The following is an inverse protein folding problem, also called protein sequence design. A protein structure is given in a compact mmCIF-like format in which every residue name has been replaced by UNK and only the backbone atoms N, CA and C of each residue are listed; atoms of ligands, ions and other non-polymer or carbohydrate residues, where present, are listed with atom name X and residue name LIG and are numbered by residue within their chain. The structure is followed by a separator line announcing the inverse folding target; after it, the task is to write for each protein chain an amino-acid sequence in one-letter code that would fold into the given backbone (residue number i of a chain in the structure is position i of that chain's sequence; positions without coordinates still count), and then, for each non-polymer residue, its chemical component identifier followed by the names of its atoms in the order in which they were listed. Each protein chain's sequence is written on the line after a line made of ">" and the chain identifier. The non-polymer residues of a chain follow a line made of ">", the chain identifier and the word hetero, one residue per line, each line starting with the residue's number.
data_IF_006053170354
#
_entry.id   IF_006053170354
#
_cell.length_a   1.000
_cell.length_b   1.000
_cell.length_c   1.000
_cell.angle_alpha   90.00
_cell.angle_beta   90.00
_cell.angle_gamma   90.00
#
_symmetry.space_group_name_H-M   'P 1'
#
loop_
_entity.id
_entity.type
_entity.pdbx_description
1 polymer ?
#
# COMPACT_ATOMS: atom_id res chain seq x y z
N UNK A 1 11.88 -11.30 -68.01
CA UNK A 1 13.14 -11.35 -67.11
C UNK A 1 12.28 -10.45 -65.61
N UNK A 2 11.57 -10.53 -64.79
CA UNK A 2 11.39 -9.52 -64.21
C UNK A 2 12.10 -9.81 -62.74
N UNK A 3 13.06 -8.94 -62.22
CA UNK A 3 13.59 -8.95 -60.80
C UNK A 3 12.15 -9.25 -59.67
N UNK A 4 11.99 -9.86 -58.96
CA UNK A 4 11.17 -9.77 -57.69
C UNK A 4 12.38 -9.10 -56.39
N UNK A 5 12.49 -7.89 -56.44
CA UNK A 5 13.13 -7.52 -54.76
C UNK A 5 12.62 -8.00 -53.88
N UNK A 6 13.34 -8.71 -52.98
CA UNK A 6 12.83 -9.55 -51.56
C UNK A 6 12.77 -7.66 -50.53
N UNK A 7 11.59 -8.19 -49.86
CA UNK A 7 11.46 -6.76 -48.96
C UNK A 7 12.62 -7.09 -47.70
N UNK A 8 13.12 -6.20 -47.74
CA UNK A 8 14.01 -6.10 -46.31
C UNK A 8 13.54 -5.87 -45.38
N UNK A 9 14.06 -6.95 -44.07
CA UNK A 9 13.64 -7.06 -42.84
C UNK A 9 13.72 -5.81 -42.06
N UNK A 10 12.90 -5.04 -41.95
CA UNK A 10 13.32 -3.94 -40.66
C UNK A 10 13.09 -4.29 -39.61
N UNK A 11 14.55 -4.50 -39.22
CA UNK A 11 15.34 -4.60 -37.61
C UNK A 11 13.94 -3.96 -36.73
N UNK A 12 13.52 -4.82 -36.05
CA UNK A 12 12.84 -4.04 -34.98
C UNK A 12 13.73 -3.41 -33.60
N UNK A 13 13.90 -2.06 -33.61
CA UNK A 13 14.65 -1.32 -32.80
C UNK A 13 14.82 -1.87 -31.45
N UNK A 14 15.45 -2.35 -30.93
CA UNK A 14 15.89 -2.91 -29.70
C UNK A 14 15.42 -2.09 -28.33
N UNK A 15 14.33 -2.72 -27.40
CA UNK A 15 13.86 -1.98 -26.01
C UNK A 15 14.61 -0.92 -25.62
N UNK A 16 14.26 0.44 -25.08
CA UNK A 16 15.28 0.85 -24.34
C UNK A 16 15.57 0.12 -22.98
N UNK A 17 16.88 0.59 -22.60
CA UNK A 17 17.49 0.15 -21.72
C UNK A 17 16.54 1.01 -20.27
N UNK A 18 17.06 -0.05 -19.18
CA UNK A 18 16.70 0.63 -17.77
C UNK A 18 17.59 1.66 -17.20
N UNK A 19 17.55 2.50 -16.20
CA UNK A 19 18.43 3.49 -15.25
C UNK A 19 18.85 2.01 -14.08
N UNK A 20 19.64 2.00 -13.61
CA UNK A 20 20.40 0.67 -12.76
C UNK A 20 21.49 1.78 -11.92
N UNK A 21 21.89 0.60 -11.25
CA UNK A 21 23.39 0.52 -10.49
C UNK A 21 23.27 -0.61 -9.62
N UNK A 22 25.07 -0.88 -9.96
CA UNK A 22 25.50 -2.33 -8.65
C UNK A 22 25.54 -1.86 -7.86
N UNK A 23 25.59 -2.88 -6.40
CA UNK A 23 26.56 -2.55 -4.96
C UNK A 23 26.85 -3.85 -4.66
N UNK A 24 27.75 -3.77 -4.06
CA UNK A 24 28.69 -5.55 -3.92
C UNK A 24 29.82 -5.63 -4.83
N UNK A 25 29.95 -7.41 -4.50
CA UNK A 25 31.38 -7.62 -5.04
C UNK A 25 31.29 -8.08 -6.56
N UNK A 26 31.98 -7.92 -7.92
CA UNK A 26 31.62 -8.13 -8.97
C UNK A 26 31.34 -9.37 -9.19
N UNK A 27 32.22 -10.34 -8.43
CA UNK A 27 32.08 -11.46 -8.90
C UNK A 27 30.70 -12.62 -7.82
N UNK A 28 30.32 -12.11 -7.56
CA UNK A 28 29.33 -12.12 -6.51
C UNK A 28 28.21 -12.74 -7.45
N UNK A 29 27.14 -13.74 -7.17
CA UNK A 29 25.66 -13.77 -8.12
C UNK A 29 24.97 -13.13 -7.88
N UNK A 30 24.08 -12.19 -8.70
CA UNK A 30 23.49 -11.80 -9.18
C UNK A 30 21.97 -11.53 -8.77
N UNK A 31 21.78 -10.47 -7.64
CA UNK A 31 20.30 -9.87 -7.34
C UNK A 31 19.63 -9.32 -7.61
N UNK A 32 18.65 -8.64 -8.57
CA UNK A 32 17.67 -8.10 -8.63
C UNK A 32 16.73 -7.36 -7.55
N UNK A 33 16.52 -6.28 -7.72
CA UNK A 33 15.80 -5.28 -7.10
C UNK A 33 14.57 -4.78 -7.56
N UNK A 34 13.87 -5.29 -7.38
CA UNK A 34 12.35 -4.70 -8.49
C UNK A 34 11.52 -3.47 -7.61
N UNK A 35 11.21 -2.28 -7.82
CA UNK A 35 10.91 -1.14 -7.01
C UNK A 35 9.35 -0.87 -7.31
N UNK A 36 8.61 -0.21 -6.47
CA UNK A 36 6.70 -0.30 -6.52
C UNK A 36 6.57 1.24 -7.54
N UNK A 37 5.57 0.73 -8.17
CA UNK A 37 5.01 2.01 -8.38
C UNK A 37 5.17 3.46 -7.88
N UNK A 38 5.79 4.67 -8.46
CA UNK A 38 5.83 6.15 -7.08
C UNK A 38 7.22 5.62 -6.47
N UNK A 39 7.76 4.53 -6.53
CA UNK A 39 9.17 4.56 -5.53
C UNK A 39 10.70 4.86 -6.70
N UNK A 40 11.70 4.94 -5.89
CA UNK A 40 12.81 4.88 -6.70
C UNK A 40 13.35 3.41 -6.27
N UNK A 41 14.54 2.72 -6.27
CA UNK A 41 15.40 1.84 -6.18
C UNK A 41 15.72 2.12 -4.43
N UNK A 42 15.99 3.54 -4.25
CA UNK A 42 16.41 3.40 -2.98
C UNK A 42 15.33 2.92 -2.09
N UNK A 43 14.31 2.49 -2.06
CA UNK A 43 12.72 1.82 -1.50
C UNK A 43 14.24 0.28 -0.83
N UNK A 44 15.07 0.16 -1.48
CA UNK A 44 15.94 -0.63 -0.82
C UNK A 44 16.73 -0.72 0.10
N UNK A 45 16.96 0.34 0.15
CA UNK A 45 18.56 1.14 0.61
C UNK A 45 19.00 0.45 1.64
N UNK A 46 17.94 0.32 2.74
CA UNK A 46 17.93 -0.42 4.10
C UNK A 46 18.11 -1.88 3.90
N UNK A 47 18.52 -2.73 3.09
CA UNK A 47 18.85 -3.71 2.75
C UNK A 47 20.19 -4.01 2.29
N UNK A 48 20.69 -3.04 1.16
CA UNK A 48 22.28 -3.41 0.37
C UNK A 48 23.58 -3.81 1.94
N UNK A 49 22.96 -3.43 3.08
CA UNK A 49 24.67 -3.70 3.69
C UNK A 49 24.67 -4.99 3.59
N UNK A 50 23.03 -5.55 4.21
CA UNK A 50 23.53 -6.91 4.48
C UNK A 50 23.40 -8.00 2.89
N UNK A 51 22.74 -7.60 2.11
CA UNK A 51 22.80 -8.13 0.93
C UNK A 51 23.88 -8.20 -0.21
N UNK A 52 24.78 -7.21 -0.06
CA UNK A 52 26.31 -6.74 -0.77
C UNK A 52 27.26 -7.65 -0.08
N UNK A 53 27.01 -8.78 1.19
CA UNK A 53 28.05 -9.61 1.56
C UNK A 53 27.80 -10.70 0.82
N UNK A 54 26.45 -10.99 0.54
CA UNK A 54 26.88 -12.98 -1.11
C UNK A 54 26.35 -12.62 -2.30
N UNK A 55 26.13 -11.18 -2.18
CA UNK A 55 25.28 -10.76 -4.09
C UNK A 55 25.81 -9.55 -3.98
N UNK A 56 25.93 -9.86 -5.48
CA UNK A 56 26.18 -8.48 -6.63
C UNK A 56 24.78 -8.07 -7.09
N UNK A 57 24.41 -6.89 -6.11
CA UNK A 57 23.19 -6.20 -5.89
C UNK A 57 22.69 -5.49 -7.68
N UNK A 58 22.12 -5.45 -8.27
CA UNK A 58 21.32 -4.61 -9.20
C UNK A 58 19.74 -3.98 -8.64
N UNK A 59 20.03 -2.82 -8.96
CA UNK A 59 18.99 -2.06 -8.95
C UNK A 59 18.56 -1.31 -9.79
N UNK A 60 16.89 -0.88 -10.31
CA UNK A 60 16.94 -0.25 -11.36
C UNK A 60 15.49 0.76 -10.49
N UNK A 61 15.38 1.91 -11.59
CA UNK A 61 13.93 2.36 -11.85
C UNK A 61 13.18 2.40 -12.53
N UNK A 62 12.30 2.21 -12.67
CA UNK A 62 10.53 2.41 -13.46
C UNK A 62 11.23 3.44 -14.70
N UNK A 63 10.44 3.72 -15.91
CA UNK A 63 10.45 4.31 -16.54
C UNK A 63 9.59 5.86 -15.89
N UNK A 64 10.82 6.93 -16.20
CA UNK A 64 10.36 8.12 -15.46
C UNK A 64 10.48 8.19 -13.74
N UNK A 65 10.87 7.68 -13.64
CA UNK A 65 11.06 7.40 -11.76
C UNK A 65 12.71 7.96 -11.42
N UNK A 66 12.60 8.63 -10.49
CA UNK A 66 13.58 9.42 -10.14
C UNK A 66 14.41 10.03 -11.10
N UNK A 67 15.57 9.48 -11.49
CA UNK A 67 16.52 9.92 -12.68
C UNK A 67 16.12 9.27 -14.02
N UNK A 68 15.11 8.47 -14.18
CA UNK A 68 15.04 7.39 -15.39
C UNK A 68 14.29 8.36 -16.78
N UNK A 69 15.26 8.20 -16.95
CA UNK A 69 14.21 8.58 -18.63
C UNK A 69 12.74 8.35 -18.76
N UNK A 70 12.00 8.99 -19.23
CA UNK A 70 10.83 9.10 -19.46
C UNK A 70 10.24 8.78 -20.23
N UNK A 71 10.56 7.47 -20.78
CA UNK A 71 9.51 6.48 -21.69
C UNK A 71 8.53 5.55 -21.50
N UNK A 72 7.51 5.98 -21.64
CA UNK A 72 6.24 5.13 -21.19
C UNK A 72 6.26 3.42 -21.21
N UNK A 73 5.98 3.03 -20.46
CA UNK A 73 5.48 1.51 -20.48
C UNK A 73 4.34 0.85 -20.14
N UNK A 74 3.55 0.65 -20.90
CA UNK A 74 1.99 0.46 -21.06
C UNK A 74 1.79 -0.76 -20.42
N UNK A 75 2.56 -2.13 -20.48
CA UNK A 75 2.28 -3.14 -19.84
C UNK A 75 3.84 -3.75 -19.03
N UNK A 76 3.39 -4.42 -18.21
CA UNK A 76 4.77 -5.14 -17.29
C UNK A 76 5.32 -6.01 -18.39
N UNK A 77 5.04 -6.74 -19.77
CA UNK A 77 5.76 -7.23 -20.45
C UNK A 77 6.58 -6.03 -21.14
N UNK A 78 6.42 -5.23 -21.34
CA UNK A 78 7.35 -4.09 -21.79
C UNK A 78 8.54 -3.92 -20.85
N UNK A 79 7.80 -3.36 -19.41
CA UNK A 79 8.78 -3.16 -18.66
C UNK A 79 9.60 -4.32 -18.30
N UNK A 80 9.20 -5.52 -18.11
CA UNK A 80 10.39 -7.02 -18.36
C UNK A 80 11.25 -7.19 -19.65
N UNK A 81 10.76 -6.70 -20.01
CA UNK A 81 11.86 -6.54 -21.83
C UNK A 81 12.88 -5.97 -21.98
N UNK A 82 12.63 -4.62 -21.03
CA UNK A 82 13.70 -3.42 -20.72
C UNK A 82 14.55 -3.88 -19.86
N UNK A 83 14.11 -4.47 -18.77
CA UNK A 83 14.72 -4.82 -17.85
C UNK A 83 15.96 -6.26 -18.16
N UNK A 84 15.26 -6.91 -19.33
CA UNK A 84 16.06 -8.11 -20.09
C UNK A 84 16.95 -7.69 -20.62
N UNK A 85 16.80 -6.48 -21.63
CA UNK A 85 17.49 -5.80 -22.92
C UNK A 85 18.79 -5.18 -21.64
N UNK A 86 18.51 -4.53 -20.88
CA UNK A 86 19.80 -4.04 -19.95
C UNK A 86 20.70 -5.23 -19.48
N UNK A 87 19.89 -6.55 -19.09
CA UNK A 87 20.63 -7.37 -18.38
C UNK A 87 21.38 -8.37 -19.91
N UNK A 88 21.31 -8.23 -20.38
CA UNK A 88 22.02 -9.11 -21.49
C UNK A 88 22.96 -7.98 -21.99
N UNK A 89 22.66 -7.17 -22.07
CA UNK A 89 23.94 -6.12 -22.51
C UNK A 89 24.72 -5.76 -21.61
N UNK A 90 24.53 -6.30 -19.97
CA UNK A 90 25.52 -6.38 -19.26
C UNK A 90 26.39 -7.77 -19.00
N UNK A 91 26.15 -8.92 -19.83
CA UNK A 91 26.26 -9.96 -20.02
C UNK A 91 25.48 -11.18 -18.64
N UNK A 92 24.52 -10.65 -17.66
CA UNK A 92 23.82 -11.47 -16.61
C UNK A 92 22.81 -12.20 -17.56
N UNK A 93 22.87 -13.60 -17.45
CA UNK A 93 22.42 -14.66 -17.68
C UNK A 93 21.14 -15.63 -16.98
N UNK A 94 21.92 -15.10 -15.24
CA UNK A 94 21.10 -15.59 -14.56
C UNK A 94 20.62 -15.09 -13.45
N UNK A 95 20.10 -14.71 -12.42
CA UNK A 95 19.85 -13.76 -11.33
C UNK A 95 18.41 -14.49 -9.98
N UNK A 96 18.78 -14.25 -8.79
CA UNK A 96 17.64 -14.43 -7.78
C UNK A 96 16.93 -13.08 -8.39
N UNK A 97 15.65 -12.95 -8.55
CA UNK A 97 14.43 -11.51 -8.42
C UNK A 97 14.03 -11.32 -7.19
N UNK A 98 13.94 -10.47 -6.49
CA UNK A 98 12.99 -9.78 -5.67
C UNK A 98 12.29 -8.49 -5.85
N UNK A 99 10.98 -8.32 -5.83
CA UNK A 99 10.30 -7.11 -6.45
C UNK A 99 9.03 -6.78 -5.41
N UNK A 100 9.01 -5.35 -5.36
CA UNK A 100 7.97 -5.17 -4.65
C UNK A 100 6.82 -4.57 -5.11
N UNK A 101 5.56 -5.39 -5.08
CA UNK A 101 4.12 -4.70 -5.93
C UNK A 101 4.14 -4.78 -7.77
N UNK A 102 4.39 -3.35 -8.38
CA UNK A 102 5.03 -3.48 -9.65
C UNK A 102 6.29 -4.14 -9.74
N UNK A 103 7.01 -4.03 -9.29
CA UNK A 103 8.49 -4.64 -9.45
C UNK A 103 7.78 -6.36 -9.21
N UNK A 104 7.29 -6.99 -8.11
CA UNK A 104 6.35 -8.20 -7.84
C UNK A 104 6.17 -8.72 -8.95
N UNK A 105 5.30 -7.89 -9.60
CA UNK A 105 4.93 -8.05 -11.44
C UNK A 105 5.34 -8.48 -12.47
N UNK A 106 6.35 -8.12 -12.27
CA UNK A 106 7.86 -8.15 -13.08
C UNK A 106 8.23 -9.10 -12.96
N UNK A 107 8.61 -9.26 -11.82
CA UNK A 107 9.25 -10.66 -11.23
C UNK A 107 7.85 -12.32 -11.49
N UNK A 108 6.84 -11.81 -11.81
CA UNK A 108 6.24 -12.90 -12.31
C UNK A 108 6.17 -13.04 -13.56
N UNK A 109 5.88 -12.03 -14.40
CA UNK A 109 6.09 -11.82 -15.57
C UNK A 109 7.27 -13.05 -15.98
N UNK A 110 8.85 -12.58 -15.66
CA UNK A 110 9.84 -12.44 -15.50
C UNK A 110 9.99 -14.46 -15.62
N UNK A 111 9.17 -15.20 -14.15
CA UNK A 111 9.40 -16.29 -13.77
C UNK A 111 8.20 -17.27 -14.80
N UNK A 112 7.51 -16.53 -15.44
CA UNK A 112 6.50 -17.15 -16.21
C UNK A 112 6.88 -17.42 -17.71
N UNK A 113 7.87 -16.38 -17.97
CA UNK A 113 8.10 -16.41 -19.77
C UNK A 113 9.96 -16.42 -19.84
N UNK A 114 10.75 -16.51 -19.13
CA UNK A 114 11.58 -16.29 -18.95
C UNK A 114 12.66 -17.01 -17.54
N UNK A 115 11.97 -18.43 -17.42
CA UNK A 115 12.06 -19.00 -15.83
C UNK A 115 13.59 -19.52 -16.26
N UNK A 116 14.06 -19.82 -17.39
CA UNK A 116 15.58 -19.99 -17.35
C UNK A 116 16.56 -18.97 -16.70
N UNK A 117 15.86 -18.27 -16.32
CA UNK A 117 16.88 -16.63 -16.33
C UNK A 117 16.69 -16.65 -14.62
N UNK A 118 15.65 -17.18 -14.15
CA UNK A 118 15.08 -16.61 -12.49
C UNK A 118 15.74 -18.04 -11.72
N UNK A 119 16.64 -18.03 -11.03
CA UNK A 119 17.22 -18.69 -10.29
C UNK A 119 16.49 -19.36 -9.11
N UNK A 120 15.54 -17.71 -8.34
CA UNK A 120 14.51 -17.98 -7.31
C UNK A 120 14.16 -16.63 -7.15
N UNK A 121 13.06 -16.52 -6.54
CA UNK A 121 11.92 -15.48 -6.63
C UNK A 121 11.27 -14.96 -5.34
N UNK A 122 11.22 -13.71 -5.36
CA UNK A 122 10.54 -13.09 -3.69
C UNK A 122 9.60 -12.13 -4.78
N UNK A 123 8.27 -12.40 -3.71
CA UNK A 123 7.27 -11.25 -4.27
C UNK A 123 7.17 -10.56 -3.12
N UNK A 124 7.35 -9.67 -3.07
CA UNK A 124 7.35 -8.60 -2.03
C UNK A 124 5.60 -7.62 -1.93
N UNK A 125 5.12 -7.48 -1.01
CA UNK A 125 3.67 -6.68 -1.49
C UNK A 125 2.98 -6.77 -2.70
N UNK A 126 2.74 -7.98 -3.44
CA UNK A 126 2.77 -8.04 -4.70
C UNK A 126 1.59 -9.09 -4.72
N UNK A 127 0.66 -8.93 -6.05
CA UNK A 127 -0.61 -9.58 -6.57
C UNK A 127 -0.33 -10.46 -7.60
N UNK A 128 -1.06 -11.59 -7.76
CA UNK A 128 -1.22 -12.02 -8.94
C UNK A 128 -2.09 -10.76 -10.09
N UNK A 129 -3.06 -10.14 -9.23
CA UNK A 129 -3.91 -8.82 -10.18
C UNK A 129 -3.97 -7.48 -9.23
N UNK A 130 -3.78 -6.55 -9.46
CA UNK A 130 -3.82 -5.53 -9.28
C UNK A 130 -5.28 -4.84 -9.00
N UNK A 131 -6.29 -4.95 -7.88
CA UNK A 131 -7.42 -3.87 -8.02
C UNK A 131 -8.38 -4.18 -9.02
N UNK A 132 -9.09 -3.46 -9.28
CA UNK A 132 -9.79 -3.53 -10.59
C UNK A 132 -8.92 -2.43 -11.48
N UNK A 133 -9.42 -3.02 -12.80
CA UNK A 133 -8.11 -1.87 -13.89
C UNK A 133 -9.37 -0.69 -13.87
N UNK A 134 -10.11 -0.31 -13.27
CA UNK A 134 -11.02 1.14 -13.11
C UNK A 134 -10.43 1.91 -12.10
N UNK A 135 -10.00 1.31 -10.53
CA UNK A 135 -9.54 2.21 -10.24
C UNK A 135 -7.69 2.60 -10.56
N UNK A 136 -6.72 1.77 -11.73
CA UNK A 136 -6.08 2.26 -11.81
C UNK A 136 -5.88 3.16 -13.03
N UNK A 137 -7.11 2.99 -14.31
CA UNK A 137 -7.22 4.36 -15.22
C UNK A 137 -8.07 5.52 -14.21
N UNK A 138 -8.62 5.21 -13.03
CA UNK A 138 -8.68 6.92 -12.46
C UNK A 138 -7.55 7.40 -12.19
N UNK A 139 -6.83 6.16 -11.76
CA UNK A 139 -5.57 7.48 -10.47
C UNK A 139 -5.00 7.74 -12.42
N UNK A 140 -4.53 7.08 -13.34
CA UNK A 140 -4.48 8.13 -14.55
C UNK A 140 -5.07 8.96 -15.25
N UNK A 141 -6.05 9.05 -14.65
CA UNK A 141 -7.59 10.44 -15.21
C UNK A 141 -6.60 11.47 -14.07
N UNK A 142 -7.16 11.37 -12.94
CA UNK A 142 -6.40 11.96 -11.80
C UNK A 142 -5.07 12.64 -12.33
N UNK A 143 -4.60 11.77 -12.61
CA UNK A 143 -2.70 12.30 -12.78
C UNK A 143 -2.61 13.11 -14.14
N UNK A 144 -3.52 12.99 -15.02
CA UNK A 144 -3.34 13.43 -16.36
C UNK A 144 -3.95 15.12 -16.14
N UNK A 145 -4.74 15.28 -15.48
CA UNK A 145 -5.42 16.60 -15.07
C UNK A 145 -4.57 17.10 -13.77
N UNK A 146 -4.26 16.75 -12.58
CA UNK A 146 -3.52 17.11 -11.65
C UNK A 146 -2.57 17.08 -11.25
N UNK A 147 -1.47 16.25 -11.89
CA UNK A 147 -0.54 15.75 -11.65
C UNK A 147 0.04 15.37 -10.72
N UNK A 148 1.36 14.57 -10.49
CA UNK A 148 1.68 13.63 -9.20
C UNK A 148 0.84 14.37 -7.72
N UNK A 149 0.49 15.22 -7.62
CA UNK A 149 0.80 15.81 -5.96
C UNK A 149 -0.77 15.14 -5.39
N UNK A 150 -1.77 14.92 -5.81
CA UNK A 150 -2.79 14.58 -5.26
C UNK A 150 -2.50 12.47 -4.75
N UNK A 151 -1.28 12.55 -5.69
CA UNK A 151 -1.15 10.73 -5.89
C UNK A 151 -0.31 10.43 -4.73
N UNK A 152 0.97 11.81 -4.51
CA UNK A 152 1.96 11.81 -4.16
C UNK A 152 1.68 11.79 -2.47
N UNK A 153 0.52 12.55 -1.99
CA UNK A 153 -0.13 13.10 -0.33
C UNK A 153 -0.62 12.16 0.37
N UNK A 154 -1.51 11.33 -0.80
CA UNK A 154 -2.11 10.19 0.15
C UNK A 154 -1.64 8.93 -0.44
N UNK A 155 0.10 9.04 -1.17
CA UNK A 155 0.53 7.58 -0.90
C UNK A 155 0.85 7.25 0.21
N UNK A 156 1.50 7.93 1.44
CA UNK A 156 2.11 7.57 2.70
C UNK A 156 0.77 6.93 3.66
N UNK A 157 -0.34 7.15 3.65
CA UNK A 157 -1.80 6.33 3.80
C UNK A 157 -1.81 4.87 3.45
N UNK A 158 -1.48 4.57 2.49
CA UNK A 158 -1.54 3.56 1.50
C UNK A 158 0.04 2.24 2.04
N UNK A 159 1.04 3.22 2.29
CA UNK A 159 2.40 2.35 1.90
C UNK A 159 2.71 2.13 3.53
N UNK A 160 2.43 2.72 4.85
CA UNK A 160 2.62 2.71 6.18
C UNK A 160 1.95 2.55 6.89
N UNK A 161 2.20 1.69 7.81
CA UNK A 161 0.70 2.13 9.11
C UNK A 161 1.17 3.32 9.39
N UNK A 162 -0.35 3.23 10.09
CA UNK A 162 -0.34 5.08 10.94
C UNK A 162 0.71 5.23 11.95
N UNK A 163 1.04 3.97 12.88
CA UNK A 163 1.87 4.35 13.96
C UNK A 163 3.73 4.61 13.45
N UNK A 164 3.97 3.68 12.15
CA UNK A 164 5.57 4.11 11.46
C UNK A 164 4.96 5.40 11.10
N UNK A 165 3.65 5.73 10.25
CA UNK A 165 3.72 7.20 9.67
C UNK A 165 4.22 9.01 10.30
N UNK A 166 3.64 8.06 12.22
CA UNK A 166 3.65 9.53 13.20
C UNK A 166 4.97 9.37 13.97
N UNK A 167 5.67 8.14 13.65
CA UNK A 167 6.83 7.98 14.18
C UNK A 167 8.14 8.12 13.31
N UNK A 168 7.90 8.14 12.18
CA UNK A 168 8.56 8.75 10.91
C UNK A 168 8.48 9.15 9.71
N UNK A 169 7.82 10.76 10.20
CA UNK A 169 7.61 11.68 9.44
C UNK A 169 8.84 12.31 7.98
N UNK A 170 9.89 12.03 8.44
CA UNK A 170 10.99 12.26 7.82
C UNK A 170 10.80 11.94 6.75
N UNK A 171 10.49 10.33 6.80
CA UNK A 171 10.60 9.13 5.84
C UNK A 171 9.02 9.00 5.20
N UNK A 172 8.39 9.41 5.62
CA UNK A 172 6.72 9.45 4.88
C UNK A 172 6.93 10.99 3.87
N UNK A 173 7.25 12.34 4.48
CA UNK A 173 7.90 12.75 3.28
C UNK A 173 8.76 12.54 2.24
N UNK A 174 9.90 11.78 2.48
CA UNK A 174 10.93 11.36 1.24
C UNK A 174 10.04 10.27 0.45
N UNK A 175 9.04 9.46 1.12
CA UNK A 175 8.09 8.75 -0.27
C UNK A 175 7.45 9.72 -1.00
N UNK A 176 6.40 10.93 -0.11
CA UNK A 176 6.22 11.63 -0.97
C UNK A 176 6.66 12.37 -2.21
N UNK A 177 8.05 12.64 -1.70
CA UNK A 177 9.09 13.57 -2.44
C UNK A 177 8.95 12.35 -4.00
N UNK A 178 9.34 10.96 -3.63
CA UNK A 178 9.37 10.02 -4.84
C UNK A 178 8.49 10.06 -5.70
N UNK A 179 7.39 9.97 -4.83
CA UNK A 179 6.38 9.84 -6.38
C UNK A 179 5.85 11.01 -7.04
N UNK A 180 6.27 12.50 -6.35
CA UNK A 180 6.02 13.75 -6.83
C UNK A 180 6.98 13.96 -7.89
N UNK A 181 8.07 13.27 -7.95
CA UNK A 181 9.28 13.54 -9.14
C UNK A 181 9.00 12.73 -10.22
N UNK A 182 8.44 11.42 -9.89
CA UNK A 182 7.93 10.50 -11.16
C UNK A 182 6.99 11.35 -12.90
N UNK A 183 7.56 10.82 -13.45
CA UNK A 183 7.09 11.62 -15.21
C UNK A 183 5.56 11.48 -15.25
N UNK A 184 4.57 12.27 -15.20
CA UNK A 184 3.27 12.02 -15.38
C UNK A 184 2.59 10.68 -16.15
N UNK A 185 3.08 10.85 -17.46
CA UNK A 185 3.23 10.02 -18.62
C UNK A 185 3.55 8.78 -18.46
N UNK A 186 4.67 8.18 -17.59
CA UNK A 186 4.88 6.75 -16.90
C UNK A 186 4.58 6.61 -16.00
N UNK A 187 4.02 7.11 -15.37
CA UNK A 187 2.95 6.93 -13.77
C UNK A 187 1.53 6.63 -14.56
N UNK A 188 1.17 7.31 -15.69
CA UNK A 188 -0.25 6.73 -16.14
C UNK A 188 0.02 5.46 -17.05
N UNK A 189 0.82 5.34 -17.77
CA UNK A 189 1.52 4.08 -18.26
C UNK A 189 1.86 2.88 -17.17
N UNK A 190 2.31 3.01 -16.16
CA UNK A 190 1.96 1.94 -15.42
C UNK A 190 1.52 1.56 -14.71
N UNK A 191 0.32 2.65 -14.09
CA UNK A 191 -1.26 2.19 -13.92
C UNK A 191 -1.68 1.55 -15.20
N UNK A 192 -1.71 1.64 -16.19
CA UNK A 192 -2.29 1.43 -17.26
C UNK A 192 -1.60 -0.28 -17.47
N UNK A 193 -0.56 -0.31 -16.89
CA UNK A 193 0.21 -1.90 -17.10
C UNK A 193 -0.37 -2.61 -15.71
N UNK A 194 -0.60 -2.14 -14.55
CA UNK A 194 -0.59 -2.80 -13.46
C UNK A 194 -2.64 -3.19 -13.73
N UNK A 195 -3.41 -2.05 -14.80
CA UNK A 195 -4.70 -2.59 -14.96
C UNK A 195 -5.11 -3.55 -15.60
N UNK A 196 -3.93 -4.03 -16.49
CA UNK A 196 -4.48 -5.14 -17.19
C UNK A 196 -3.39 -6.31 -17.38
N UNK A 197 -2.76 -6.13 -15.86
CA UNK A 197 -2.33 -7.78 -15.07
C UNK A 197 -3.00 -8.06 -14.41
N UNK A 198 -3.41 -9.75 -14.95
CA UNK A 198 -3.98 -10.66 -14.80
C UNK A 198 -3.34 -12.10 -14.74
N UNK A 199 -2.79 -12.87 -13.83
CA UNK A 199 -1.53 -13.98 -14.12
C UNK A 199 -2.33 -14.70 -13.31
N UNK A 200 -3.27 -15.00 -12.59
CA UNK A 200 -4.35 -15.80 -11.88
C UNK A 200 -4.11 -17.08 -12.43
N UNK A 201 -4.57 -17.21 -13.95
CA UNK A 201 -4.98 -18.34 -14.58
C UNK A 201 -3.12 -19.27 -14.93
N UNK A 202 -2.26 -18.65 -14.96
CA UNK A 202 -1.02 -18.74 -15.04
C UNK A 202 -0.15 -19.26 -14.42
N UNK A 203 -0.19 -18.91 -12.70
CA UNK A 203 0.37 -19.08 -11.50
C UNK A 203 1.15 -20.42 -11.34
N UNK A 204 0.13 -21.57 -11.95
CA UNK A 204 0.59 -22.82 -11.57
C UNK A 204 1.93 -23.19 -12.36
N UNK A 205 2.31 -22.42 -13.43
CA UNK A 205 3.28 -22.76 -14.27
C UNK A 205 4.41 -21.98 -13.66
N UNK A 206 4.87 -21.18 -12.35
CA UNK A 206 5.75 -20.81 -12.05
C UNK A 206 6.74 -21.84 -11.76
N UNK A 207 7.52 -22.03 -11.88
CA UNK A 207 8.48 -23.31 -11.02
C UNK A 207 9.50 -22.97 -10.57
N UNK A 208 9.95 -21.85 -10.21
CA UNK A 208 11.50 -21.44 -9.57
C UNK A 208 10.86 -21.56 -8.03
N UNK A 209 11.59 -21.40 -7.24
CA UNK A 209 11.59 -21.32 -5.81
C UNK A 209 11.29 -19.89 -5.20
N UNK A 210 9.88 -20.15 -4.69
CA UNK A 210 9.48 -18.69 -4.71
C UNK A 210 8.89 -18.25 -2.83
N UNK A 211 9.57 -16.87 -2.37
CA UNK A 211 9.26 -16.37 -1.07
C UNK A 211 7.68 -15.59 -1.56
N UNK A 212 6.18 -15.38 -0.99
CA UNK A 212 5.63 -14.86 -0.83
C UNK A 212 5.71 -13.93 0.28
N UNK A 213 6.10 -12.32 0.57
CA UNK A 213 6.38 -11.40 1.62
C UNK A 213 5.19 -10.16 1.41
N UNK A 214 4.63 -10.13 2.92
CA UNK A 214 3.35 -9.41 2.93
C UNK A 214 3.42 -8.65 4.39
N UNK A 215 3.23 -7.37 4.16
CA UNK A 215 3.06 -7.06 5.83
C UNK A 215 1.39 -6.92 6.26
N UNK A 216 1.65 -7.47 7.43
CA UNK A 216 -0.21 -7.87 8.19
C UNK A 216 -1.17 -6.97 7.96
N UNK A 217 -0.67 -5.66 7.59
CA UNK A 217 -1.77 -4.30 7.88
C UNK A 217 -1.41 -4.01 6.16
N UNK A 218 -1.07 -4.47 5.40
CA UNK A 218 -1.40 -3.86 3.77
C UNK A 218 -2.38 -4.04 3.33
N UNK A 219 -3.63 -3.04 2.80
CA UNK A 219 -4.49 -2.90 2.08
C UNK A 219 -4.50 -2.52 0.63
N UNK A 220 -3.02 -2.56 -0.11
CA UNK A 220 -3.33 -2.47 -1.42
C UNK A 220 -3.38 -3.79 -1.74
N UNK A 221 -1.89 -4.93 -1.16
CA UNK A 221 -1.65 -5.88 -1.57
C UNK A 221 -1.55 -7.31 -0.64
N UNK A 222 -2.39 -6.97 -0.09
CA UNK A 222 -2.88 -7.52 2.05
C UNK A 222 -2.50 -8.99 1.64
N UNK A 223 -2.53 -9.47 2.99
CA UNK A 223 -2.46 -11.36 3.25
C UNK A 223 -3.50 -11.79 2.24
N UNK A 224 -4.56 -11.20 1.58
CA UNK A 224 -5.41 -11.97 0.68
C UNK A 224 -4.82 -12.16 -0.03
N UNK A 225 -4.00 -11.56 -0.88
CA UNK A 225 -3.47 -11.42 -1.64
C UNK A 225 -2.21 -11.95 -1.98
N UNK A 226 -1.64 -12.13 -1.03
CA UNK A 226 -0.47 -13.29 -0.65
C UNK A 226 -0.59 -14.58 -0.43
N UNK A 227 -1.86 -14.82 0.27
CA UNK A 227 -2.31 -16.06 0.30
C UNK A 227 -2.79 -16.77 -1.39
N UNK A 228 -3.20 -15.79 -2.17
CA UNK A 228 -3.45 -16.12 -3.57
C UNK A 228 -2.14 -16.69 -4.18
N UNK A 229 -1.40 -16.13 -4.25
CA UNK A 229 -0.23 -16.39 -4.84
C UNK A 229 0.35 -17.79 -4.62
N UNK A 230 0.06 -17.85 -3.00
CA UNK A 230 1.19 -19.06 -2.32
C UNK A 230 -0.08 -19.85 -2.98
N UNK A 231 -1.33 -20.28 -2.40
CA UNK A 231 -2.46 -21.38 -3.24
C UNK A 231 -2.10 -21.34 -5.04
N UNK A 232 -1.56 -20.58 -5.93
CA UNK A 232 -1.57 -20.62 -7.15
C UNK A 232 0.17 -21.09 -7.37
N UNK A 233 1.18 -20.77 -6.74
CA UNK A 233 2.70 -20.81 -7.11
C UNK A 233 2.86 -22.25 -6.18
N UNK A 234 3.12 -23.41 -7.06
CA UNK A 234 3.90 -24.72 -6.54
C UNK A 234 5.09 -24.06 -5.56
N UNK A 235 5.14 -24.86 -4.60
CA UNK A 235 6.73 -24.60 -3.55
C UNK A 235 6.56 -23.34 -2.52
N UNK A 236 5.38 -22.58 -2.97
CA UNK A 236 5.92 -20.90 -2.76
C UNK A 236 5.95 -20.96 -0.93
N UNK A 237 6.25 -20.38 -0.33
CA UNK A 237 6.30 -20.20 0.95
C UNK A 237 5.71 -18.73 1.22
N UNK A 238 5.19 -18.43 2.25
CA UNK A 238 4.10 -17.12 2.84
C UNK A 238 5.18 -16.73 4.19
N UNK A 239 5.31 -15.41 4.02
CA UNK A 239 6.29 -14.45 5.28
C UNK A 239 5.49 -13.38 5.42
N UNK A 240 4.17 -13.49 6.46
CA UNK A 240 3.51 -12.21 6.64
C UNK A 240 4.55 -11.26 8.13
N UNK A 241 5.03 -9.90 8.05
CA UNK A 241 5.62 -9.12 8.52
C UNK A 241 4.19 -8.51 9.10
N UNK A 242 4.49 -9.00 10.97
CA UNK A 242 3.41 -7.86 11.48
C UNK A 242 4.16 -6.58 11.66
N UNK A 243 2.26 -5.68 12.09
CA UNK A 243 3.05 -4.30 11.99
C UNK A 243 3.49 -3.69 11.09
N UNK A 244 3.53 -4.01 9.56
CA UNK A 244 3.89 -3.35 8.56
C UNK A 244 2.96 -2.88 7.87
N UNK A 245 2.65 -2.67 6.46
CA UNK A 245 1.52 -2.06 5.56
C UNK A 245 2.59 -2.02 3.98
N UNK A 246 1.86 -1.42 2.82
CA UNK A 246 2.45 -2.18 1.99
C UNK A 246 3.69 -1.62 1.26
N UNK A 247 4.56 -1.01 2.03
CA UNK A 247 6.02 -0.55 1.55
C UNK A 247 7.33 -1.11 3.13
N UNK A 248 6.50 -2.29 2.83
CA UNK A 248 7.20 -3.26 4.24
C UNK A 248 8.81 -3.13 4.15
N UNK A 249 9.40 -3.35 2.76
CA UNK A 249 10.88 -2.86 2.84
C UNK A 249 11.39 -1.53 3.75
N UNK A 250 10.43 -0.64 3.47
CA UNK A 250 10.70 0.88 4.43
C UNK A 250 10.72 0.53 5.33
N UNK A 251 9.29 0.17 5.84
CA UNK A 251 8.51 -0.21 7.21
C UNK A 251 9.54 -0.95 8.20
N UNK A 252 9.71 -2.38 7.65
CA UNK A 252 10.30 -3.35 8.93
C UNK A 252 11.75 -4.07 7.75
N UNK A 253 12.37 -3.12 7.61
CA UNK A 253 13.51 -3.41 7.00
C UNK A 253 14.30 -4.35 7.58
N UNK A 254 14.85 -4.66 8.61
CA UNK A 254 15.81 -6.01 9.14
C UNK A 254 14.78 -7.39 8.60
N UNK A 255 14.02 -6.96 9.07
CA UNK A 255 12.48 -8.34 9.26
C UNK A 255 13.00 -8.91 7.90
N UNK A 256 12.59 -7.89 6.63
CA UNK A 256 12.53 -8.38 5.39
C UNK A 256 13.79 -8.20 5.10
N UNK A 257 15.05 -7.94 5.25
CA UNK A 257 16.48 -8.69 5.02
C UNK A 257 16.87 -10.01 5.73
N UNK A 258 16.22 -10.36 6.38
CA UNK A 258 16.16 -11.68 6.98
C UNK A 258 15.72 -12.36 6.39
N UNK A 259 14.09 -12.48 5.91
CA UNK A 259 13.58 -13.13 4.86
C UNK A 259 14.13 -12.99 3.35
N UNK A 260 14.85 -12.24 2.99
CA UNK A 260 15.44 -12.63 1.76
C UNK A 260 16.50 -13.28 1.95
N UNK A 261 17.71 -12.57 2.85
CA UNK A 261 19.14 -13.42 3.10
C UNK A 261 18.32 -14.92 2.91
N UNK A 262 17.60 -15.67 3.99
CA UNK A 262 17.45 -16.76 4.18
C UNK A 262 16.80 -17.70 3.06
N UNK A 263 16.21 -16.60 2.26
CA UNK A 263 15.85 -17.34 1.59
C UNK A 263 16.25 -17.58 -0.02
N UNK A 264 17.33 -16.33 -0.38
CA UNK A 264 18.31 -16.93 -1.34
C UNK A 264 19.48 -17.27 -1.44
N UNK A 265 19.96 -17.50 0.21
CA UNK A 265 20.85 -18.14 0.63
C UNK A 265 20.60 -19.72 0.03
N UNK A 266 19.35 -20.24 0.60
CA UNK A 266 18.79 -21.56 0.61
C UNK A 266 18.21 -21.76 -0.89
N UNK A 267 17.75 -21.46 -2.06
CA UNK A 267 17.51 -21.47 -2.94
C UNK A 267 18.80 -21.53 -3.88
N UNK A 268 20.02 -21.31 -3.40
CA UNK A 268 21.33 -20.82 -4.78
C UNK A 268 22.15 -22.44 -4.07
N UNK A 269 21.82 -22.44 -2.99
CA UNK A 269 22.54 -24.15 -2.96
C UNK A 269 21.87 -25.24 -3.65
N UNK A 270 20.93 -24.87 -3.99
CA UNK A 270 20.02 -26.47 -4.95
C UNK A 270 20.11 -26.79 -6.35
N UNK A 271 21.22 -25.70 -7.05
CA UNK A 271 21.62 -25.67 -8.39
C UNK A 271 22.99 -26.29 -9.02
N UNK A 272 23.79 -26.85 -7.50
CA UNK A 272 24.98 -27.99 -7.73
C UNK A 272 25.41 -29.10 -7.32
N UNK A 273 24.18 -29.84 -7.09
CA UNK A 273 24.36 -31.36 -6.11
C UNK A 273 23.48 -32.20 -7.37
N UNK A 274 23.97 -32.78 -8.86
CA UNK A 274 23.60 -34.05 -9.34
C UNK A 274 25.09 -34.79 -9.97
N UNK A 275 25.96 -34.80 -8.45
CA UNK A 275 27.31 -35.65 -8.88
C UNK A 275 28.10 -36.02 -7.58
N UNK A 276 27.57 -35.85 -6.34
CA UNK A 276 28.03 -37.09 -5.43
C UNK A 276 27.49 -37.07 -4.01
N UNK A 277 27.26 -38.08 -3.45
CA UNK A 277 26.82 -38.28 -2.09
C UNK A 277 27.74 -37.95 -1.08
N UNK A 278 27.80 -37.11 -0.27
CA UNK A 278 28.14 -37.18 1.52
C UNK A 278 27.13 -36.36 2.22
N UNK A 279 26.33 -37.38 3.18
CA UNK A 279 26.47 -37.27 4.55
C UNK A 279 27.17 -37.42 5.17
N UNK A 280 28.02 -36.62 6.56
CA UNK A 280 27.43 -36.69 7.95
C UNK A 280 27.90 -35.29 8.28
N UNK A 281 27.58 -35.15 9.35
CA UNK A 281 26.70 -35.25 10.55
C UNK A 281 26.91 -34.40 11.77
N UNK A 282 26.12 -34.22 12.39
CA UNK A 282 25.71 -33.42 14.41
C UNK A 282 26.37 -34.22 15.26
N UNK A 283 26.93 -33.30 16.21
CA UNK A 283 26.79 -33.18 17.08
C UNK A 283 26.83 -32.13 18.21
N UNK A 284 25.72 -31.69 18.83
CA UNK A 284 25.59 -30.77 19.55
C UNK A 284 26.47 -30.07 20.75
N UNK A 285 26.60 -29.10 21.12
CA UNK A 285 26.80 -28.78 22.87
C UNK A 285 25.72 -27.47 23.24
N UNK A 286 24.70 -27.47 24.06
CA UNK A 286 23.89 -26.43 24.61
C UNK A 286 24.79 -25.55 25.68
N UNK A 287 24.50 -24.07 25.36
CA UNK A 287 25.09 -22.79 26.17
C UNK A 287 23.45 -22.44 27.22
N UNK A 288 23.80 -22.98 28.58
CA UNK A 288 22.71 -22.06 29.58
C UNK A 288 22.58 -20.69 29.54
N UNK A 289 21.48 -20.42 28.63
CA UNK A 289 21.17 -18.77 29.02
C UNK A 289 20.64 -18.82 30.47
N UNK A 290 21.14 -17.61 31.33
CA UNK A 290 20.24 -17.32 32.60
C UNK A 290 18.96 -16.71 32.47
N UNK A 291 18.20 -16.76 33.09
CA UNK A 291 16.93 -15.55 33.51
C UNK A 291 17.36 -13.85 33.01
N UNK A 292 16.74 -13.49 32.54
CA UNK A 292 16.84 -11.56 32.08
C UNK A 292 16.43 -11.42 33.23
N UNK A 293 17.63 -10.46 33.83
CA UNK A 293 16.52 -9.36 35.22
C UNK A 293 15.90 -8.42 34.39
N UNK A 294 14.51 -8.30 35.75
CA UNK A 294 13.50 -7.06 35.17
C UNK A 294 14.51 -5.70 35.26
N UNK A 295 14.46 -4.88 34.34
CA UNK A 295 14.54 -3.53 34.24
C UNK A 295 13.24 -2.82 34.67
N UNK A 296 13.68 -1.50 35.35
CA UNK A 296 12.90 -1.00 35.84
C UNK A 296 11.90 0.04 34.81
N UNK A 297 10.61 -0.14 34.42
CA UNK A 297 9.52 1.04 33.97
C UNK A 297 9.90 2.13 34.40
N UNK A 298 10.32 2.85 33.06
CA UNK A 298 10.62 4.26 33.47
C UNK A 298 8.80 4.69 33.87
N UNK A 299 9.10 5.67 34.95
CA UNK A 299 7.95 6.35 35.65
C UNK A 299 7.61 7.52 34.83
N UNK A 300 6.33 7.71 33.64
CA UNK A 300 5.94 8.48 32.98
C UNK A 300 5.78 9.96 33.53
N UNK A 301 6.50 10.62 33.68
CA UNK A 301 5.72 12.09 34.58
C UNK A 301 5.45 12.85 33.54
N UNK A 302 3.97 13.47 33.83
CA UNK A 302 3.19 14.03 32.87
C UNK A 302 3.52 15.60 32.35
N UNK A 303 3.73 15.55 30.79
CA UNK A 303 4.09 16.74 29.84
C UNK A 303 3.35 17.74 30.70
N UNK A 304 3.61 19.18 30.67
CA UNK A 304 2.55 20.29 30.78
C UNK A 304 2.14 20.96 29.92
N UNK A 305 0.64 20.37 29.99
CA UNK A 305 -0.25 21.23 29.43
C UNK A 305 0.14 22.63 28.94
N UNK A 306 0.07 22.88 27.67
CA UNK A 306 0.08 24.37 27.10
C UNK A 306 -1.54 25.31 27.59
N UNK A 307 -1.10 26.40 27.84
CA UNK A 307 -2.35 26.97 28.43
C UNK A 307 -2.67 27.61 27.52
N UNK A 308 -4.48 27.26 26.92
CA UNK A 308 -5.86 27.55 26.49
C UNK A 308 -6.05 29.16 25.87
N UNK A 309 -6.08 29.56 24.56
CA UNK A 309 -5.55 31.15 24.25
C UNK A 309 -7.19 31.35 24.26
N UNK A 310 -7.49 32.41 24.43
CA UNK A 310 -8.94 32.57 24.44
C UNK A 310 -9.51 32.88 22.91
N UNK A 311 -8.82 32.87 22.25
CA UNK A 311 -9.84 32.51 20.31
C UNK A 311 -9.86 31.06 20.81
N UNK A 312 -9.74 29.92 21.23
CA UNK A 312 -9.35 28.77 21.27
C UNK A 312 -10.77 28.18 22.08
N UNK A 313 -10.94 29.06 23.35
CA UNK A 313 -11.89 28.91 24.26
C UNK A 313 -13.41 29.02 23.47
N UNK A 314 -13.33 30.70 22.85
CA UNK A 314 -15.07 30.57 22.10
C UNK A 314 -15.01 29.85 20.78
N UNK A 315 -14.39 29.26 19.96
CA UNK A 315 -14.37 28.12 19.42
C UNK A 315 -15.13 26.67 19.96
N UNK A 316 -13.97 26.56 20.72
CA UNK A 316 -14.41 25.20 21.34
C UNK A 316 -16.18 25.18 22.10
N UNK A 317 -16.51 26.35 23.05
CA UNK A 317 -17.82 26.59 23.41
C UNK A 317 -18.90 26.45 22.29
N UNK A 318 -18.46 27.55 21.23
CA UNK A 318 -19.40 27.21 19.64
C UNK A 318 -19.66 26.36 19.57
N UNK A 319 -18.25 25.27 19.06
CA UNK A 319 -18.35 23.94 18.74
C UNK A 319 -19.04 23.06 19.70
N UNK A 320 -19.36 22.90 20.78
CA UNK A 320 -20.24 22.02 22.12
C UNK A 320 -21.11 22.08 21.32
N UNK A 321 -21.64 23.40 21.71
CA UNK A 321 -22.94 24.01 21.49
C UNK A 321 -24.10 23.67 19.80
N UNK A 322 -23.17 23.36 18.77
CA UNK A 322 -23.42 22.89 17.38
C UNK A 322 -23.68 21.55 17.65
N UNK A 323 -22.40 20.84 18.28
CA UNK A 323 -22.43 19.52 18.45
C UNK A 323 -22.94 18.86 19.08
N UNK A 324 -23.76 19.58 19.84
CA UNK A 324 -25.15 18.66 21.01
C UNK A 324 -26.41 19.19 19.92
N UNK A 325 -26.72 20.25 19.36
CA UNK A 325 -27.88 20.81 18.40
C UNK A 325 -27.61 19.64 17.26
N UNK A 326 -26.52 19.01 16.94
CA UNK A 326 -26.50 18.39 15.68
C UNK A 326 -26.11 16.72 16.38
N UNK A 327 -25.84 16.18 17.42
CA UNK A 327 -25.60 14.82 17.51
C UNK A 327 -26.25 14.57 18.85
N UNK A 328 -27.01 15.71 19.73
CA UNK A 328 -28.18 15.00 20.73
C UNK A 328 -27.06 14.88 21.84
N UNK A 329 -27.68 15.77 22.90
CA UNK A 329 -26.68 15.73 24.37
C UNK A 329 -26.60 14.63 25.12
N UNK A 330 -27.56 13.95 25.11
CA UNK A 330 -27.16 12.42 25.47
C UNK A 330 -26.27 11.61 24.86
N UNK A 331 -25.64 11.99 23.88
CA UNK A 331 -24.65 11.46 22.77
C UNK A 331 -23.52 12.27 23.28
N UNK A 332 -23.22 13.18 23.38
CA UNK A 332 -22.10 14.02 23.00
C UNK A 332 -21.88 13.88 24.95
N UNK A 333 -22.72 13.29 25.58
CA UNK A 333 -22.41 13.97 27.42
C UNK A 333 -21.77 12.13 27.36
N UNK A 334 -22.50 11.31 26.78
CA UNK A 334 -21.62 9.67 26.78
C UNK A 334 -20.32 9.69 26.47
N UNK A 335 -20.16 10.63 25.21
CA UNK A 335 -18.76 10.54 24.47
C UNK A 335 -17.99 11.79 25.17
N UNK A 336 -18.15 12.29 25.74
CA UNK A 336 -17.44 13.36 26.64
C UNK A 336 -17.29 12.35 28.29
N UNK A 337 -17.70 11.84 28.59
CA UNK A 337 -17.83 11.11 29.73
C UNK A 337 -16.57 9.74 29.72
N UNK A 338 -17.13 9.26 28.25
CA UNK A 338 -15.89 8.54 28.16
C UNK A 338 -14.63 8.61 27.50
N UNK A 339 -14.37 10.05 27.42
CA UNK A 339 -12.99 10.41 27.48
C UNK A 339 -12.45 10.89 28.74
N UNK A 340 -11.71 9.72 28.81
CA UNK A 340 -10.28 9.56 29.76
C UNK A 340 -9.25 10.98 29.78
N UNK A 341 -8.09 10.85 30.57
CA UNK A 341 -6.77 11.17 29.81
C UNK A 341 -5.99 11.44 29.34
N UNK A 342 -6.10 10.37 28.53
CA UNK A 342 -6.07 9.87 26.64
C UNK A 342 -6.27 10.83 25.99
N UNK A 343 -7.74 10.81 25.65
CA UNK A 343 -8.11 11.41 24.54
C UNK A 343 -9.54 12.35 24.88
N UNK A 344 -8.93 12.92 26.17
CA UNK A 344 -9.65 14.40 25.86
C UNK A 344 -9.01 15.77 25.22
N UNK A 345 -7.91 15.42 24.82
CA UNK A 345 -7.69 16.32 24.00
C UNK A 345 -8.28 16.06 22.55
N UNK A 346 -7.77 15.16 22.11
CA UNK A 346 -8.86 14.49 20.60
C UNK A 346 -10.53 15.08 20.76
N UNK A 347 -11.16 14.95 21.64
CA UNK A 347 -12.47 15.20 21.80
C UNK A 347 -12.77 16.79 22.01
N UNK A 348 -11.87 17.42 22.58
CA UNK A 348 -11.36 18.96 22.55
C UNK A 348 -11.33 19.37 21.28
N UNK A 349 -10.52 19.04 20.72
CA UNK A 349 -10.30 19.13 18.89
C UNK A 349 -10.56 18.58 18.27
N UNK A 350 -11.52 17.85 18.15
CA UNK A 350 -13.16 17.10 17.37
C UNK A 350 -14.08 18.34 17.55
N UNK A 351 -14.59 19.10 18.98
CA UNK A 351 -15.11 20.01 19.45
C UNK A 351 -15.15 20.92 18.28
N UNK A 352 -13.71 21.91 19.05
CA UNK A 352 -13.93 22.69 17.75
C UNK A 352 -13.62 22.71 16.31
N UNK A 353 -12.66 22.20 16.15
CA UNK A 353 -12.72 21.83 14.36
C UNK A 353 -13.71 21.44 13.67
N UNK A 354 -14.38 20.35 14.04
CA UNK A 354 -15.32 20.06 13.11
C UNK A 354 -16.85 21.05 13.70
N UNK A 355 -16.57 20.81 14.50
CA UNK A 355 -18.26 21.82 15.31
C UNK A 355 -18.17 23.32 15.38
N UNK A 356 -17.34 23.80 15.82
CA UNK A 356 -17.16 24.91 15.66
C UNK A 356 -16.34 25.89 14.53
N UNK A 357 -15.70 25.18 13.92
CA UNK A 357 -15.05 25.92 12.51
C UNK A 357 -15.42 25.45 11.13
N UNK A 358 -16.62 23.99 11.15
CA UNK A 358 -16.91 23.79 10.05
C UNK A 358 -18.46 23.53 9.92
N UNK A 359 -19.00 23.12 10.92
CA UNK A 359 -20.47 22.89 10.53
C UNK A 359 -21.16 24.34 11.43
N UNK A 360 -20.73 25.40 11.55
CA UNK A 360 -20.87 26.59 12.18
C UNK A 360 -20.70 27.24 10.89
N UNK A 361 -20.26 27.25 9.77
CA UNK A 361 -20.10 27.90 8.90
C UNK A 361 -21.53 28.12 8.13
N UNK A 362 -21.31 30.01 7.35
CA UNK A 362 -22.31 29.97 6.65
C UNK A 362 -21.69 29.59 4.95
N UNK A 363 -22.76 28.98 4.38
CA UNK A 363 -22.55 28.55 3.05
C UNK A 363 -23.44 27.05 2.55
N UNK A 364 -23.38 25.88 3.25
CA UNK A 364 -24.02 25.23 3.49
C UNK A 364 -24.99 24.91 5.00
N UNK A 365 -26.40 24.99 4.58
CA UNK A 365 -27.17 23.93 5.78
C UNK A 365 -27.19 22.90 6.13
N UNK A 366 -27.52 23.04 7.29
CA UNK A 366 -27.12 21.52 8.32
C UNK A 366 -27.92 20.17 7.77
N UNK A 367 -29.20 20.63 6.94
CA UNK A 367 -29.52 19.58 6.23
C UNK A 367 -28.43 19.04 5.24
N UNK A 368 -28.03 19.68 4.02
CA UNK A 368 -27.30 19.54 3.07
C UNK A 368 -25.75 18.87 3.79
N UNK A 369 -25.41 19.73 4.62
CA UNK A 369 -24.16 19.36 5.47
C UNK A 369 -24.11 17.42 6.30
N UNK A 370 -25.37 17.04 6.33
CA UNK A 370 -25.79 15.70 6.65
C UNK A 370 -25.93 14.97 5.65
N UNK A 371 -26.44 15.17 4.21
CA UNK A 371 -26.08 14.73 3.12
C UNK A 371 -24.93 14.41 2.58
N UNK A 372 -24.02 15.04 2.34
CA UNK A 372 -22.19 15.17 2.38
C UNK A 372 -22.01 14.40 3.89
N UNK A 373 -21.97 13.98 4.80
CA UNK A 373 -21.84 13.63 5.94
C UNK A 373 -21.95 12.18 5.46
N UNK A 374 -23.43 12.00 5.28
CA UNK A 374 -24.07 10.88 4.89
C UNK A 374 -23.19 9.59 4.05
N UNK A 375 -22.58 10.52 3.16
CA UNK A 375 -22.24 9.90 1.97
C UNK A 375 -20.72 10.04 2.17
N UNK A 376 -20.14 10.60 2.84
CA UNK A 376 -18.72 10.34 2.99
C UNK A 376 -18.36 9.31 3.86
N UNK A 377 -19.17 9.18 4.82
CA UNK A 377 -19.24 7.77 6.03
C UNK A 377 -19.48 6.75 5.04
N UNK A 378 -20.37 6.68 4.24
CA UNK A 378 -20.50 5.63 3.29
C UNK A 378 -19.51 5.15 2.72
N UNK A 379 -18.60 6.29 2.00
CA UNK A 379 -17.61 5.98 1.13
C UNK A 379 -16.12 5.68 2.16
N UNK A 380 -16.10 6.07 3.16
CA UNK A 380 -15.41 5.81 4.29
C UNK A 380 -15.83 4.50 4.50
N UNK A 381 -16.54 3.57 4.87
CA UNK A 381 -17.04 2.39 5.49
C UNK A 381 -17.27 2.52 6.95
N UNK A 382 -17.63 3.67 7.29
CA UNK A 382 -17.67 4.26 8.65
C UNK A 382 -18.76 4.02 9.69
N UNK A 383 -19.49 2.40 9.44
CA UNK A 383 -20.76 2.29 9.85
C UNK A 383 -21.12 2.65 11.38
N UNK A 384 -20.53 2.33 12.33
CA UNK A 384 -20.29 3.08 13.54
C UNK A 384 -20.74 4.75 13.63
N UNK A 385 -20.38 5.74 13.20
CA UNK A 385 -20.56 6.91 13.09
C UNK A 385 -21.76 7.11 12.25
N UNK A 386 -21.80 6.28 11.07
CA UNK A 386 -23.11 6.25 10.36
C UNK A 386 -24.24 6.41 10.83
N UNK A 387 -24.17 5.52 11.66
CA UNK A 387 -25.58 5.10 12.74
C UNK A 387 -26.14 6.30 13.45
N UNK A 388 -24.76 7.17 14.22
CA UNK A 388 -24.74 8.54 14.96
C UNK A 388 -25.41 9.35 14.16
N UNK A 389 -24.82 9.80 12.56
CA UNK A 389 -25.06 10.84 12.02
C UNK A 389 -26.32 10.56 11.33
N UNK A 390 -26.61 9.66 11.13
CA UNK A 390 -28.31 9.21 10.41
C UNK A 390 -29.52 9.86 11.72
N UNK A 391 -29.20 9.80 12.95
CA UNK A 391 -29.85 10.68 13.99
C UNK A 391 -29.69 11.75 13.70
N UNK A 392 -28.27 12.38 13.35
CA UNK A 392 -28.62 13.28 13.21
C UNK A 392 -29.29 14.25 12.21
N UNK A 393 -28.70 13.61 11.31
CA UNK A 393 -29.87 13.66 9.42
C UNK A 393 -31.21 13.82 9.56
N UNK A 394 -31.90 13.39 10.67
CA UNK A 394 -33.10 13.01 11.04
C UNK A 394 -33.61 14.38 11.68
N UNK A 395 -32.79 14.78 12.85
CA UNK A 395 -32.80 15.91 13.52
C UNK A 395 -32.49 16.82 12.85
N UNK A 396 -32.09 17.33 11.95
CA UNK A 396 -31.33 18.52 11.08
C UNK A 396 -32.78 18.36 10.11
N UNK A 397 -33.52 17.37 9.93
CA UNK A 397 -34.62 17.82 9.34
C UNK A 397 -34.66 17.20 8.46
N UNK A 398 -33.91 16.35 7.73
CA UNK A 398 -34.21 14.92 6.84
C UNK A 398 -35.16 14.31 7.16
N UNK A 399 -35.62 13.70 6.06
CA UNK A 399 -36.75 12.70 6.22
C UNK A 399 -36.12 11.05 5.90
N UNK A 400 -36.84 10.67 6.33
CA UNK A 400 -36.66 9.18 6.19
C UNK A 400 -36.09 8.70 4.73
N UNK A 401 -37.04 9.26 3.54
CA UNK A 401 -36.74 9.36 1.86
C UNK A 401 -36.19 10.16 1.73
N UNK A 402 -35.57 11.33 1.99
CA UNK A 402 -34.62 11.97 1.39
C UNK A 402 -33.23 11.02 1.91
N UNK A 403 -32.93 10.62 3.04
CA UNK A 403 -31.72 9.55 3.69
C UNK A 403 -32.20 8.83 2.42
N UNK A 404 -32.64 7.73 2.70
CA UNK A 404 -32.55 6.81 1.34
C UNK A 404 -32.34 7.17 -0.10
N UNK A 405 -32.58 8.19 -0.55
CA UNK A 405 -31.90 9.11 -1.79
C UNK A 405 -30.87 9.25 -1.83
N UNK A 406 -30.35 9.54 -0.77
CA UNK A 406 -28.92 10.30 -0.20
C UNK A 406 -27.87 8.89 -0.44
N UNK A 407 -28.24 7.66 -0.18
CA UNK A 407 -28.06 6.64 0.11
C UNK A 407 -28.24 5.33 -1.52
N UNK A 408 -29.28 5.86 -1.96
CA UNK A 408 -29.23 5.40 -3.73
C UNK A 408 -27.90 6.28 -4.34
N UNK A 409 -27.91 7.17 -4.14
CA UNK A 409 -27.31 7.94 -4.90
C UNK A 409 -25.23 7.85 -4.19
N UNK A 410 -25.15 7.39 -3.28
CA UNK A 410 -24.32 6.60 -2.71
C UNK A 410 -23.87 5.53 -3.21
N UNK A 411 -24.62 4.43 -3.91
CA UNK A 411 -24.64 3.43 -4.25
C UNK A 411 -24.17 3.13 -5.68
N UNK A 412 -24.02 4.17 -6.38
CA UNK A 412 -23.50 4.77 -8.01
C UNK A 412 -22.40 4.98 -7.33
N UNK A 413 -21.73 5.81 -6.70
CA UNK A 413 -20.57 6.23 -6.64
C UNK A 413 -19.44 5.45 -5.58
N UNK A 414 -19.84 5.00 -4.54
CA UNK A 414 -19.52 4.12 -3.84
C UNK A 414 -19.30 2.47 -3.38
N UNK A 415 -20.23 2.36 -4.56
CA UNK A 415 -20.58 0.79 -4.64
C UNK A 415 -21.56 0.34 -4.07
N UNK A 416 -22.41 -0.76 -4.63
CA UNK A 416 -23.65 -1.38 -4.00
C UNK A 416 -23.13 -1.95 -2.61
N UNK A 417 -22.29 -2.95 -2.52
CA UNK A 417 -21.93 -3.03 -1.25
C UNK A 417 -21.59 -2.30 0.17
N UNK A 418 -21.15 -1.03 -0.10
CA UNK A 418 -20.92 -0.23 0.61
C UNK A 418 -22.39 0.33 1.17
N UNK A 419 -23.10 0.49 0.10
CA UNK A 419 -24.62 0.95 0.04
C UNK A 419 -25.51 0.29 0.93
N UNK A 420 -25.00 -1.12 0.86
CA UNK A 420 -26.29 -1.96 1.19
C UNK A 420 -25.68 -2.10 2.50
N UNK A 421 -24.77 -2.06 2.85
CA UNK A 421 -24.12 -1.83 5.02
C UNK A 421 -25.05 -0.97 5.62
N UNK A 422 -24.43 0.54 4.42
CA UNK A 422 -25.73 1.94 4.78
C UNK A 422 -26.96 1.79 5.25
N UNK A 423 -27.99 0.93 4.34
CA UNK A 423 -29.36 0.76 4.44
C UNK A 423 -29.43 0.24 5.48
N UNK A 424 -28.67 -0.93 5.83
CA UNK A 424 -29.12 -1.97 6.72
C UNK A 424 -28.96 -0.63 8.34
N UNK A 425 -27.45 -0.14 8.60
CA UNK A 425 -27.43 0.72 9.57
C UNK A 425 -28.61 1.84 9.82
N UNK A 426 -28.74 2.51 8.32
CA UNK A 426 -29.40 3.29 8.75
C UNK A 426 -31.21 3.05 8.46
N UNK A 427 -31.68 1.99 8.08
CA UNK A 427 -33.05 1.54 8.47
C UNK A 427 -33.21 1.07 9.79
N UNK A 428 -31.96 0.30 10.50
CA UNK A 428 -32.33 0.10 12.08
C UNK A 428 -32.56 1.78 13.06
N UNK A 429 -32.04 2.42 12.45
CA UNK A 429 -31.62 3.64 13.51
C UNK A 429 -32.97 4.19 12.82
N UNK A 430 -33.64 4.50 11.42
CA UNK A 430 -34.65 5.19 11.32
C UNK A 430 -36.39 4.46 11.95
N UNK A 431 -36.34 2.93 12.02
CA UNK A 431 -36.90 2.54 12.80
C UNK A 431 -37.20 2.61 14.24
N UNK A 432 -35.79 2.90 15.12
CA UNK A 432 -35.76 3.22 16.59
C UNK A 432 -35.98 4.56 16.54
N UNK A 433 -35.93 5.47 15.49
CA UNK A 433 -36.06 6.95 15.97
C UNK A 433 -37.97 7.14 15.35
N UNK A 434 -38.48 6.60 14.33
CA UNK A 434 -40.23 7.09 14.20
C UNK A 434 -40.70 5.77 14.67
N UNK A 435 -40.56 4.55 15.46
CA UNK A 435 -41.81 4.03 15.99
C UNK A 435 -41.91 4.48 17.40
N UNK A 436 -43.43 4.72 17.88
CA UNK A 436 -43.05 5.40 18.85
C UNK A 436 -43.25 4.01 20.51
N UNK A 437 -42.73 4.91 21.55
CA UNK A 437 -41.87 3.90 22.38
C UNK A 437 -43.22 3.08 23.09
N UNK A 438 -43.95 1.80 23.24
CA UNK A 438 -44.48 1.47 23.90
C UNK A 438 -44.41 1.95 25.55
#
# INVERSE_FOLDING_TARGET
>A
MSETKTPATTAIPAPPTLQYRFDGPEEAPVLILGPSLGTTWHMWDRQIPELVKQWRVFRFDLPGHGGAPAHPAGSVAEVTARLLATLDALGVQRFGYAGCALGGAVGIELALRHPERVASLALVAASPRFGTADEFRQRGVIVRTNGLDPIARTSPDRWFTGGFAAAQPAITEWAVQMVRTTDPGCYIAACEALAAFDVRPELGRIGVPTLVLVGSDDQVTGPAEARTLVAGIPDARLAVVPGASHLVPVEQPAAVTDLLVHHFATAWQQSYDTGQTALPGIPAAPVPLAPPQPVPVAEIAPAAVPARTAGQADRYETGLKIRREVMGDAHVDQELARAGDFSGDFQEFVTRSAWGEIWGRPGLDRRTRSCVTLTALVTGGHLEDLAAHTRAALRNGLTPDEIKEVLLQAAVYCGVPAANSAFRVAQQVIREETTPAE
#
